data_IF_381731792468
#
_entry.id   IF_381731792468
#
_cell.length_a   1.000
_cell.length_b   1.000
_cell.length_c   1.000
_cell.angle_alpha   90.00
_cell.angle_beta   90.00
_cell.angle_gamma   90.00
#
_symmetry.space_group_name_H-M   'P 1'
#
loop_
_entity.id
_entity.type
_entity.pdbx_description
1 polymer ?
#
# COMPACT_ATOMS: atom_id res chain seq x y z
N UNK A 1 53.21 -21.36 60.01
CA UNK A 1 53.45 -20.38 59.45
C UNK A 1 52.40 -20.38 58.38
N UNK A 2 51.16 -19.89 58.59
CA UNK A 2 50.12 -19.99 57.33
C UNK A 2 50.31 -18.99 56.38
N UNK A 3 50.41 -19.31 55.18
CA UNK A 3 50.58 -17.75 54.10
C UNK A 3 48.86 -17.73 54.02
N UNK A 4 48.83 -16.67 54.07
CA UNK A 4 47.30 -16.12 53.41
C UNK A 4 47.09 -15.87 52.09
N UNK A 5 46.41 -17.03 51.28
CA UNK A 5 46.16 -17.37 50.14
C UNK A 5 45.02 -16.48 49.76
N UNK A 6 45.05 -15.28 49.01
CA UNK A 6 44.10 -14.17 48.63
C UNK A 6 44.33 -14.20 47.29
N UNK A 7 43.84 -15.44 46.55
CA UNK A 7 42.96 -15.13 45.13
C UNK A 7 41.45 -14.45 45.45
N UNK A 8 41.77 -12.95 45.58
CA UNK A 8 41.08 -12.06 45.27
C UNK A 8 40.12 -12.89 43.59
N UNK A 9 39.07 -13.24 43.28
CA UNK A 9 38.70 -13.39 42.43
C UNK A 9 37.81 -12.16 42.14
N UNK A 10 38.05 -11.10 41.46
CA UNK A 10 37.41 -9.81 40.85
C UNK A 10 36.82 -10.45 39.82
N UNK A 11 35.89 -10.86 39.89
CA UNK A 11 34.83 -11.31 38.40
C UNK A 11 34.61 -9.88 38.39
N UNK A 12 35.32 -9.65 36.97
CA UNK A 12 35.07 -8.39 36.07
C UNK A 12 33.64 -8.44 35.46
N UNK A 13 32.95 -7.78 35.85
CA UNK A 13 31.10 -8.23 35.69
C UNK A 13 31.12 -6.94 34.35
N UNK A 14 31.31 -8.11 33.36
CA UNK A 14 31.19 -7.56 31.70
C UNK A 14 29.54 -6.78 31.61
N UNK A 15 30.25 -5.25 31.01
CA UNK A 15 29.10 -4.27 31.37
C UNK A 15 28.57 -3.71 29.72
N UNK A 16 27.77 -4.64 29.44
CA UNK A 16 26.92 -4.28 27.89
C UNK A 16 25.80 -3.00 28.21
N UNK A 17 26.18 -2.15 27.08
CA UNK A 17 25.68 -1.08 26.56
C UNK A 17 24.74 -0.96 25.68
N UNK A 18 23.60 -0.83 25.53
CA UNK A 18 22.41 -0.73 24.43
C UNK A 18 21.97 0.53 24.26
N UNK A 19 22.15 0.94 23.22
CA UNK A 19 21.45 2.43 22.34
C UNK A 19 20.06 1.76 21.93
N UNK A 20 19.13 2.47 22.61
CA UNK A 20 17.60 2.04 21.57
C UNK A 20 17.30 3.23 21.58
N UNK A 21 16.70 3.02 19.87
CA UNK A 21 16.39 4.64 19.45
C UNK A 21 14.89 4.28 19.07
N UNK A 22 13.77 5.04 20.06
CA UNK A 22 12.33 4.69 19.96
C UNK A 22 11.86 4.97 19.05
N UNK A 23 10.63 4.15 18.01
CA UNK A 23 9.97 4.60 17.23
C UNK A 23 8.83 6.09 16.84
N UNK A 24 8.90 6.08 18.08
CA UNK A 24 8.26 7.31 18.85
C UNK A 24 8.20 7.85 19.93
N UNK A 25 7.44 9.54 19.96
CA UNK A 25 7.96 9.80 21.41
C UNK A 25 6.80 9.07 22.32
N UNK A 26 5.76 8.45 21.60
CA UNK A 26 4.93 7.61 22.82
C UNK A 26 5.53 6.56 23.47
N UNK A 27 6.44 5.48 22.41
CA UNK A 27 7.29 4.45 22.92
C UNK A 27 7.90 5.27 23.79
N UNK A 28 9.32 6.07 23.43
CA UNK A 28 10.29 6.40 24.06
C UNK A 28 9.50 6.87 25.63
N UNK A 29 8.53 7.58 25.91
CA UNK A 29 7.76 7.89 27.31
C UNK A 29 7.23 6.62 27.68
N UNK A 30 6.50 5.40 27.01
CA UNK A 30 6.12 4.19 27.46
C UNK A 30 7.09 3.24 28.41
N UNK A 31 8.18 3.06 27.61
CA UNK A 31 9.50 2.40 27.64
C UNK A 31 10.05 3.06 29.51
N UNK A 32 10.60 4.67 29.14
CA UNK A 32 11.31 5.47 30.29
C UNK A 32 10.11 5.29 31.44
N UNK A 33 8.87 5.13 31.36
CA UNK A 33 8.01 4.81 32.70
C UNK A 33 8.33 3.50 32.73
N UNK A 34 8.19 2.54 32.15
CA UNK A 34 8.19 1.20 32.61
C UNK A 34 9.54 0.71 32.88
N UNK A 35 10.31 0.90 32.53
CA UNK A 35 11.92 0.33 32.90
C UNK A 35 12.05 1.83 34.30
N UNK A 36 11.87 0.41 35.60
CA UNK A 36 12.60 1.24 36.67
C UNK A 36 13.95 1.14 37.25
N UNK A 37 14.60 2.71 37.30
CA UNK A 37 16.03 1.98 37.76
C UNK A 37 16.70 1.24 38.78
N UNK A 38 15.74 0.48 39.43
CA UNK A 38 15.83 -0.32 40.99
C UNK A 38 15.13 -1.38 40.48
N UNK A 39 15.25 -2.69 39.64
CA UNK A 39 14.56 -3.63 39.70
C UNK A 39 14.84 -4.44 40.88
N UNK A 40 13.89 -5.27 41.66
CA UNK A 40 14.44 -6.54 42.50
C UNK A 40 13.89 -7.75 41.78
N UNK A 41 15.38 -8.89 42.14
CA UNK A 41 15.62 -9.97 41.28
C UNK A 41 14.34 -10.72 41.07
N UNK A 42 12.85 -10.51 42.07
CA UNK A 42 12.09 -11.17 41.79
C UNK A 42 11.00 -10.59 40.65
N UNK A 43 10.98 -9.66 39.75
CA UNK A 43 10.01 -9.21 38.94
C UNK A 43 11.03 -9.42 37.60
N UNK A 44 12.05 -10.30 37.67
CA UNK A 44 12.13 -10.55 36.31
C UNK A 44 12.02 -10.53 34.91
N UNK A 45 11.00 -11.73 35.25
CA UNK A 45 9.71 -11.82 33.65
C UNK A 45 9.32 -10.86 33.09
N UNK A 46 8.88 -10.01 34.84
CA UNK A 46 7.90 -8.91 34.12
C UNK A 46 8.35 -7.85 32.99
N UNK A 47 9.76 -7.50 32.83
CA UNK A 47 10.75 -7.00 32.15
C UNK A 47 11.27 -7.36 31.19
N UNK A 48 11.64 -8.68 31.50
CA UNK A 48 11.85 -9.90 30.04
C UNK A 48 10.59 -9.23 28.45
N UNK A 49 11.46 -8.63 27.65
CA UNK A 49 10.15 -8.62 26.34
C UNK A 49 9.48 -7.71 26.82
N UNK A 50 8.91 -6.33 27.72
CA UNK A 50 8.36 -5.35 27.74
C UNK A 50 9.00 -4.46 26.88
N UNK A 51 9.85 -4.49 26.47
CA UNK A 51 10.15 -3.39 25.60
C UNK A 51 9.74 -3.68 23.87
N UNK A 52 9.81 -5.02 23.73
CA UNK A 52 9.56 -5.17 22.38
C UNK A 52 7.89 -5.25 22.54
N UNK A 53 7.34 -5.69 23.81
CA UNK A 53 5.78 -5.25 23.76
C UNK A 53 5.38 -3.97 23.21
N UNK A 54 5.62 -2.78 24.49
CA UNK A 54 6.01 -1.15 24.05
C UNK A 54 6.42 -0.84 21.96
N UNK A 55 7.55 -1.51 21.49
CA UNK A 55 7.61 -1.43 20.38
C UNK A 55 6.90 -1.66 19.27
N UNK A 56 6.30 -3.25 19.37
CA UNK A 56 5.59 -4.03 18.94
C UNK A 56 3.75 -2.96 19.04
N UNK A 57 3.50 -2.74 19.73
CA UNK A 57 2.04 -1.83 20.07
C UNK A 57 2.17 -0.91 19.39
N UNK A 58 3.36 -0.17 19.33
CA UNK A 58 3.34 1.49 18.87
C UNK A 58 3.78 1.04 17.29
N UNK A 59 3.91 -0.12 16.89
CA UNK A 59 4.35 0.21 15.26
C UNK A 59 2.92 -0.23 14.74
N UNK A 60 1.81 -0.74 15.57
CA UNK A 60 0.78 -1.16 15.18
C UNK A 60 -0.12 0.23 14.68
N UNK A 61 -0.09 1.04 15.22
CA UNK A 61 -0.78 2.00 14.99
C UNK A 61 -0.45 3.16 14.16
N UNK A 62 -1.87 3.04 13.74
CA UNK A 62 -1.78 4.41 12.51
C UNK A 62 -2.03 3.56 10.86
N UNK A 63 -1.94 2.48 10.86
CA UNK A 63 -2.15 1.74 10.02
C UNK A 63 -3.22 1.76 9.73
N UNK A 64 -4.69 1.35 10.29
CA UNK A 64 -5.85 1.57 10.08
C UNK A 64 -6.27 3.00 9.41
N UNK A 65 -5.79 3.82 10.37
CA UNK A 65 -5.95 4.91 9.41
C UNK A 65 -5.45 5.16 7.89
N UNK A 66 -4.05 4.89 7.46
CA UNK A 66 -3.31 5.15 6.74
C UNK A 66 -3.72 4.11 5.50
N UNK A 67 -4.63 2.87 5.89
CA UNK A 67 -5.84 2.04 5.26
C UNK A 67 -7.06 2.87 4.88
N UNK A 68 -7.44 3.70 5.74
CA UNK A 68 -8.75 3.92 5.47
C UNK A 68 -8.22 5.49 4.46
N UNK A 69 -7.22 5.64 4.30
CA UNK A 69 -7.09 7.23 3.25
C UNK A 69 -6.85 6.70 2.41
N UNK A 70 -6.01 5.62 1.95
CA UNK A 70 -5.92 4.92 0.81
C UNK A 70 -7.26 4.33 -0.05
N UNK A 71 -7.75 3.36 0.93
CA UNK A 71 -9.49 3.38 0.57
C UNK A 71 -9.80 4.50 -0.40
N UNK A 72 -10.30 6.05 0.87
CA UNK A 72 -11.09 7.02 0.05
C UNK A 72 -10.67 7.45 -0.95
N UNK A 73 -9.10 7.71 -1.12
CA UNK A 73 -8.62 7.77 -2.51
C UNK A 73 -8.47 6.88 -4.05
N UNK A 74 -8.18 5.52 -3.60
CA UNK A 74 -8.53 5.09 -4.74
C UNK A 74 -10.31 4.61 -5.03
N UNK A 75 -11.11 5.14 -4.02
CA UNK A 75 -12.80 5.03 -4.18
C UNK A 75 -12.84 6.42 -5.61
N UNK A 76 -12.17 7.34 -4.82
CA UNK A 76 -12.44 8.56 -5.58
C UNK A 76 -12.43 8.61 -6.86
N UNK A 77 -11.00 8.00 -7.33
CA UNK A 77 -10.81 7.75 -8.54
C UNK A 77 -11.88 6.63 -9.48
N UNK A 78 -11.81 5.88 -8.78
CA UNK A 78 -12.50 4.13 -8.99
C UNK A 78 -14.76 5.38 -9.59
N UNK A 79 -14.78 5.81 -8.91
CA UNK A 79 -15.85 6.74 -9.00
C UNK A 79 -16.17 7.46 -10.05
N UNK A 80 -15.51 7.95 -10.43
CA UNK A 80 -15.11 9.29 -11.63
C UNK A 80 -15.14 8.62 -12.86
N UNK A 81 -14.35 6.99 -13.13
CA UNK A 81 -14.24 6.38 -13.94
C UNK A 81 -15.20 5.48 -14.28
N UNK A 82 -16.27 5.24 -13.59
CA UNK A 82 -17.75 4.77 -13.16
C UNK A 82 -18.78 6.04 -13.97
N UNK A 83 -18.91 6.98 -13.59
CA UNK A 83 -19.73 7.92 -13.75
C UNK A 83 -19.51 8.37 -15.08
N UNK A 84 -18.37 8.37 -15.61
CA UNK A 84 -17.83 8.76 -17.51
C UNK A 84 -18.79 7.32 -18.29
N UNK A 85 -18.26 6.34 -17.66
CA UNK A 85 -18.77 4.84 -18.51
C UNK A 85 -20.71 5.17 -18.58
N UNK A 86 -21.46 6.07 -17.05
CA UNK A 86 -22.46 5.20 -17.16
C UNK A 86 -23.08 7.21 -18.00
N UNK A 87 -22.27 8.09 -18.09
CA UNK A 87 -23.35 9.36 -18.74
C UNK A 87 -22.95 8.79 -20.39
N UNK A 88 -22.30 7.93 -21.00
CA UNK A 88 -22.15 7.86 -22.53
C UNK A 88 -22.95 6.48 -22.44
N UNK A 89 -23.97 5.78 -22.04
CA UNK A 89 -24.99 4.90 -22.23
C UNK A 89 -25.75 5.59 -22.11
N UNK A 90 -26.60 6.51 -21.49
CA UNK A 90 -27.70 7.24 -21.02
C UNK A 90 -28.15 8.47 -22.24
N UNK A 91 -27.01 9.21 -22.78
CA UNK A 91 -27.90 10.41 -23.56
C UNK A 91 -27.44 10.28 -24.99
N UNK A 92 -28.24 9.92 -25.83
CA UNK A 92 -28.17 10.82 -27.25
C UNK A 92 -27.05 10.11 -28.64
N UNK A 93 -26.30 8.96 -28.07
CA UNK A 93 -25.56 8.65 -28.90
C UNK A 93 -24.65 9.80 -29.57
N UNK A 94 -24.55 10.73 -29.26
CA UNK A 94 -22.76 11.54 -29.21
C UNK A 94 -21.92 11.20 -28.25
N UNK A 95 -20.82 10.91 -28.86
CA UNK A 95 -19.77 10.22 -27.68
C UNK A 95 -18.47 11.07 -27.71
N UNK A 96 -19.42 11.21 -25.83
CA UNK A 96 -18.13 12.24 -24.71
C UNK A 96 -17.21 11.38 -24.83
N UNK A 97 -16.19 11.87 -25.25
CA UNK A 97 -14.88 11.30 -24.47
C UNK A 97 -14.49 10.88 -23.06
N UNK A 98 -14.35 9.40 -22.79
CA UNK A 98 -13.92 9.31 -21.54
C UNK A 98 -12.79 10.13 -21.43
N UNK A 99 -12.48 10.63 -21.22
CA UNK A 99 -11.37 11.12 -20.60
C UNK A 99 -10.93 10.71 -19.11
N UNK A 100 -10.30 9.79 -18.98
CA UNK A 100 -9.70 9.66 -17.60
C UNK A 100 -8.42 10.49 -17.53
N UNK A 101 -7.90 11.08 -17.05
CA UNK A 101 -6.89 12.43 -16.65
C UNK A 101 -5.43 11.67 -16.72
N UNK A 102 -4.35 12.31 -17.38
CA UNK A 102 -3.21 11.58 -16.72
C UNK A 102 -2.98 11.22 -15.69
N UNK A 103 -3.42 12.80 -14.85
CA UNK A 103 -2.98 12.65 -13.71
C UNK A 103 -3.81 11.78 -12.31
N UNK A 104 -4.99 11.28 -13.46
CA UNK A 104 -5.95 10.06 -12.13
C UNK A 104 -5.28 8.73 -12.72
N UNK A 105 -4.56 8.42 -13.64
CA UNK A 105 -3.96 7.20 -14.24
C UNK A 105 -2.51 7.44 -13.49
N UNK A 106 -1.36 8.72 -13.00
CA UNK A 106 -0.43 9.08 -12.46
C UNK A 106 -0.53 8.35 -10.81
N UNK A 107 -1.95 8.92 -10.58
CA UNK A 107 -2.76 8.78 -9.06
C UNK A 107 -2.73 7.59 -8.68
N UNK A 108 -3.28 6.76 -9.65
CA UNK A 108 -3.56 5.07 -9.40
C UNK A 108 -2.25 4.55 -9.09
N UNK A 109 -1.08 4.73 -9.88
CA UNK A 109 -0.47 3.84 -10.49
C UNK A 109 0.75 4.42 -8.78
N UNK A 110 0.49 5.51 -8.04
CA UNK A 110 1.08 5.73 -6.95
C UNK A 110 0.48 5.18 -5.22
N UNK A 111 -0.97 5.12 -5.98
CA UNK A 111 -1.76 4.52 -5.09
C UNK A 111 -1.54 2.83 -5.04
N UNK A 112 -0.78 2.39 -6.12
CA UNK A 112 -0.49 0.73 -6.01
C UNK A 112 1.26 0.91 -5.64
N UNK A 113 1.83 1.67 -5.55
CA UNK A 113 3.06 1.60 -5.17
C UNK A 113 3.08 1.82 -3.31
N UNK A 114 2.52 2.79 -2.79
CA UNK A 114 2.03 2.72 -2.18
C UNK A 114 1.69 1.54 -1.55
N UNK A 115 0.65 1.06 -1.57
CA UNK A 115 -0.31 -0.15 -1.44
C UNK A 115 0.89 -1.64 -1.28
N UNK A 116 2.08 -1.90 -2.22
CA UNK A 116 2.76 -2.54 -2.79
C UNK A 116 4.36 -2.56 -1.32
N UNK A 117 4.25 -0.90 -1.04
CA UNK A 117 5.48 -0.88 0.05
C UNK A 117 4.66 -1.32 1.47
N UNK A 118 3.13 -0.47 1.79
CA UNK A 118 2.62 -1.46 2.73
C UNK A 118 2.38 -2.82 3.06
N UNK A 119 2.32 -3.47 2.37
CA UNK A 119 2.22 -5.17 2.08
C UNK A 119 3.88 -5.74 1.87
N UNK A 120 4.67 -5.15 2.00
CA UNK A 120 5.78 -5.58 2.14
C UNK A 120 6.56 -5.05 4.08
N UNK A 121 5.78 -4.37 4.49
CA UNK A 121 6.22 -3.98 5.94
C UNK A 121 5.40 -4.67 6.31
N UNK A 122 3.93 -4.71 6.25
CA UNK A 122 3.09 -5.80 7.08
C UNK A 122 3.38 -7.00 6.96
N UNK A 123 3.66 -7.54 6.24
CA UNK A 123 4.31 -9.13 6.07
C UNK A 123 5.45 -9.25 6.75
N UNK A 124 6.63 -8.25 6.59
CA UNK A 124 8.04 -8.09 7.55
C UNK A 124 7.31 -7.91 9.09
N UNK A 125 6.35 -7.19 9.54
CA UNK A 125 5.85 -6.73 10.72
C UNK A 125 4.68 -8.43 11.07
N UNK A 126 4.08 -8.84 10.60
CA UNK A 126 3.66 -10.14 10.84
C UNK A 126 4.37 -11.38 10.99
N UNK A 127 5.60 -11.36 10.42
CA UNK A 127 6.91 -12.26 10.41
C UNK A 127 7.51 -12.09 11.69
N UNK A 128 7.94 -10.38 12.18
CA UNK A 128 8.48 -10.61 13.11
C UNK A 128 8.05 -10.72 14.86
N UNK A 129 6.90 -10.15 14.28
CA UNK A 129 5.93 -10.32 15.83
C UNK A 129 5.76 -12.08 16.21
N UNK A 130 4.97 -12.67 14.93
CA UNK A 130 5.41 -13.93 15.32
C UNK A 130 6.74 -14.83 15.65
N UNK A 131 7.86 -14.30 15.09
CA UNK A 131 8.63 -14.76 15.85
C UNK A 131 9.38 -14.12 17.48
N UNK A 132 9.16 -12.73 17.39
CA UNK A 132 9.26 -12.07 19.20
C UNK A 132 8.19 -13.30 19.73
N UNK A 133 7.03 -13.48 19.83
CA UNK A 133 5.85 -14.29 20.42
C UNK A 133 6.24 -15.82 20.45
N UNK A 134 7.16 -16.09 19.61
CA UNK A 134 7.58 -17.51 19.60
C UNK A 134 8.97 -17.52 20.27
N UNK A 135 9.78 -16.19 20.31
CA UNK A 135 10.50 -16.85 21.56
C UNK A 135 10.28 -15.97 22.56
N UNK A 136 8.99 -15.73 23.40
CA UNK A 136 8.85 -15.48 24.61
C UNK A 136 8.22 -16.56 24.75
N UNK A 137 7.24 -17.42 24.30
CA UNK A 137 6.91 -18.99 24.43
C UNK A 137 8.18 -19.46 25.14
N UNK A 138 9.26 -19.84 23.94
CA UNK A 138 10.23 -20.94 24.84
C UNK A 138 11.38 -19.84 25.82
N UNK A 139 11.21 -18.43 26.18
CA UNK A 139 11.66 -18.11 26.92
C UNK A 139 10.70 -18.45 28.40
N UNK A 140 9.75 -18.35 28.24
CA UNK A 140 8.66 -18.84 29.37
C UNK A 140 8.75 -20.58 29.82
N UNK A 141 8.97 -21.39 28.34
CA UNK A 141 8.80 -22.68 29.34
C UNK A 141 10.26 -23.20 30.32
N UNK A 142 11.27 -22.42 29.23
CA UNK A 142 12.56 -22.91 30.54
C UNK A 142 12.39 -22.07 31.91
N UNK A 143 11.80 -20.72 31.46
CA UNK A 143 12.17 -19.97 33.07
C UNK A 143 11.08 -20.51 33.82
N UNK A 144 9.88 -21.22 33.47
CA UNK A 144 8.95 -21.57 34.05
C UNK A 144 8.84 -22.80 34.54
N UNK A 145 9.71 -23.09 35.40
CA UNK A 145 9.75 -25.02 35.70
C UNK A 145 8.33 -25.42 36.38
N UNK A 146 7.34 -25.19 35.84
CA UNK A 146 6.15 -26.59 35.99
C UNK A 146 5.56 -26.86 37.31
N UNK A 147 5.62 -25.18 38.12
CA UNK A 147 4.98 -24.79 39.66
C UNK A 147 3.60 -23.97 38.86
N UNK A 148 2.55 -24.49 39.03
CA UNK A 148 1.10 -23.98 38.73
C UNK A 148 1.22 -21.91 38.80
N UNK A 149 0.66 -21.43 37.45
CA UNK A 149 0.67 -20.00 37.56
C UNK A 149 1.99 -19.15 37.04
N UNK A 150 2.49 -19.64 35.64
CA UNK A 150 3.60 -19.12 35.00
C UNK A 150 2.72 -17.68 34.56
N UNK A 151 2.96 -16.17 34.94
CA UNK A 151 2.25 -15.14 34.43
C UNK A 151 2.45 -14.72 33.00
N UNK A 152 3.26 -15.41 32.56
CA UNK A 152 4.19 -15.40 30.91
C UNK A 152 2.62 -15.46 29.92
N UNK A 153 2.07 -16.14 30.19
CA UNK A 153 0.52 -16.62 29.14
C UNK A 153 -0.08 -15.13 28.75
N UNK A 154 -0.48 -14.21 29.49
CA UNK A 154 -0.33 -12.76 29.24
C UNK A 154 0.17 -12.35 28.44
N UNK A 155 1.74 -12.48 28.28
CA UNK A 155 2.38 -11.63 27.55
C UNK A 155 2.02 -12.71 25.68
N UNK A 156 2.08 -14.05 25.50
CA UNK A 156 1.99 -14.61 24.82
C UNK A 156 0.72 -14.23 24.07
N UNK A 157 -0.35 -14.14 24.67
CA UNK A 157 -1.57 -13.90 24.00
C UNK A 157 -1.39 -12.44 23.43
N UNK A 158 -0.93 -11.55 24.47
CA UNK A 158 -0.86 -10.13 23.63
C UNK A 158 0.12 -10.16 22.24
N UNK A 159 0.92 -10.92 22.33
CA UNK A 159 2.04 -10.97 21.07
C UNK A 159 1.41 -12.03 20.07
N UNK A 160 0.54 -12.85 20.37
CA UNK A 160 -0.28 -13.40 19.23
C UNK A 160 -1.83 -12.29 19.03
N UNK A 161 -2.41 -11.67 19.62
CA UNK A 161 -2.86 -10.50 19.43
C UNK A 161 -2.15 -9.70 18.29
N UNK A 162 -1.63 -8.78 18.87
CA UNK A 162 -0.58 -8.06 17.90
C UNK A 162 -0.16 -9.08 16.60
N UNK A 163 0.21 -10.32 16.70
CA UNK A 163 0.35 -10.88 15.09
C UNK A 163 -0.79 -10.93 14.42
N UNK A 164 -2.02 -11.06 15.08
CA UNK A 164 -3.61 -11.22 14.31
C UNK A 164 -3.89 -9.68 13.79
N UNK A 165 -3.69 -8.90 14.26
CA UNK A 165 -3.97 -7.42 14.25
C UNK A 165 -3.21 -7.30 12.84
N UNK A 166 -1.87 -7.24 12.72
CA UNK A 166 -0.96 -7.21 11.57
C UNK A 166 -1.39 -7.85 10.85
N UNK A 167 -1.80 -9.42 10.70
CA UNK A 167 -2.23 -10.35 9.74
C UNK A 167 -3.56 -9.59 9.34
N UNK A 168 -4.47 -9.14 9.70
CA UNK A 168 -5.90 -8.79 9.59
C UNK A 168 -5.56 -7.20 8.37
N UNK A 169 -4.40 -6.18 9.07
CA UNK A 169 -4.19 -5.31 8.30
C UNK A 169 -3.51 -5.92 6.88
N UNK A 170 -2.52 -6.84 6.68
CA UNK A 170 -1.64 -7.25 5.90
C UNK A 170 -3.10 -7.59 4.61
N UNK A 171 -4.11 -8.87 5.26
CA UNK A 171 -5.48 -9.01 4.19
C UNK A 171 -6.42 -7.76 3.74
N UNK A 172 -6.50 -6.90 4.15
CA UNK A 172 -6.78 -5.59 3.91
C UNK A 172 -6.03 -4.89 2.81
N UNK A 173 -5.10 -4.80 3.34
CA UNK A 173 -3.86 -4.14 2.56
C UNK A 173 -3.85 -5.46 0.50
N UNK A 174 -4.14 -6.64 0.72
CA UNK A 174 -3.90 -7.01 -0.05
C UNK A 174 -5.21 -7.29 -1.39
N UNK A 175 -6.68 -6.91 -0.36
CA UNK A 175 -8.04 -6.70 -1.02
C UNK A 175 -7.91 -4.70 -1.82
N UNK A 176 -7.29 -4.19 -1.23
CA UNK A 176 -6.94 -2.61 -1.81
C UNK A 176 -6.28 -2.77 -3.03
N UNK A 177 -4.87 -3.65 -2.90
CA UNK A 177 -4.33 -3.35 -4.18
C UNK A 177 -5.14 -4.04 -5.55
N UNK A 178 -5.79 -5.55 -5.40
CA UNK A 178 -6.99 -5.90 -6.01
C UNK A 178 -7.94 -5.01 -6.47
N UNK A 179 -8.55 -3.79 -5.59
CA UNK A 179 -9.33 -3.02 -6.02
C UNK A 179 -8.76 -1.75 -7.18
N UNK A 180 -7.78 -1.44 -6.55
CA UNK A 180 -7.05 -0.32 -7.43
C UNK A 180 -6.05 -1.09 -8.72
N UNK A 181 -5.84 -2.22 -8.98
CA UNK A 181 -5.29 -2.93 -9.94
C UNK A 181 -6.82 -2.87 -10.92
N UNK A 182 -7.97 -3.63 -10.08
CA UNK A 182 -8.82 -3.48 -11.53
C UNK A 182 -9.40 -1.94 -11.53
N UNK A 183 -9.23 -1.00 -11.07
CA UNK A 183 -9.32 0.32 -11.49
C UNK A 183 -8.47 0.96 -12.42
N UNK A 184 -7.43 0.55 -12.02
CA UNK A 184 -6.46 0.44 -13.43
C UNK A 184 -6.82 -0.06 -14.82
N UNK A 185 -7.19 -1.29 -14.70
CA UNK A 185 -7.78 -2.51 -16.26
C UNK A 185 -9.15 -1.63 -16.41
N UNK A 186 -9.66 -1.10 -15.70
CA UNK A 186 -11.01 -0.81 -16.39
C UNK A 186 -10.59 0.81 -16.97
N UNK A 187 -9.55 1.41 -16.32
CA UNK A 187 -9.21 2.77 -16.60
C UNK A 187 -8.78 2.57 -18.24
N UNK A 188 -7.25 1.04 -18.23
CA UNK A 188 -6.89 1.14 -19.64
C UNK A 188 -7.75 0.41 -20.47
N UNK A 189 -8.63 -0.26 -20.37
CA UNK A 189 -10.14 -0.76 -21.01
C UNK A 189 -10.37 0.27 -21.76
N UNK A 190 -11.45 1.24 -21.19
CA UNK A 190 -12.06 2.85 -21.72
C UNK A 190 -11.09 3.28 -22.47
N UNK A 191 -9.70 3.22 -22.11
CA UNK A 191 -8.59 4.01 -23.28
C UNK A 191 -8.41 3.86 -24.64
N UNK A 192 -8.39 2.64 -24.51
CA UNK A 192 -8.02 1.56 -25.31
C UNK A 192 -9.29 1.59 -26.58
N UNK A 193 -10.22 1.70 -26.00
CA UNK A 193 -11.54 1.74 -26.88
C UNK A 193 -11.71 3.41 -27.19
N UNK A 194 -11.37 3.99 -26.32
CA UNK A 194 -11.43 5.65 -27.28
C UNK A 194 -10.57 5.85 -28.69
N UNK A 195 -9.42 4.88 -27.86
CA UNK A 195 -8.24 5.06 -29.41
C UNK A 195 -9.00 4.65 -30.42
N UNK A 196 -9.47 3.49 -30.70
CA UNK A 196 -9.96 2.56 -31.46
C UNK A 196 -11.46 3.32 -31.93
N UNK A 197 -11.98 4.31 -31.59
CA UNK A 197 -13.11 5.00 -31.61
C UNK A 197 -12.86 5.94 -32.87
N UNK A 198 -11.68 6.98 -32.06
CA UNK A 198 -10.86 7.56 -32.72
C UNK A 198 -10.15 7.52 -34.23
N UNK A 199 -9.46 6.20 -34.22
CA UNK A 199 -9.04 5.83 -35.40
C UNK A 199 -10.11 5.74 -36.02
N UNK A 200 -11.27 5.21 -35.85
CA UNK A 200 -12.58 4.83 -36.78
C UNK A 200 -12.79 5.71 -37.64
N UNK A 201 -13.26 6.98 -36.79
CA UNK A 201 -13.66 8.20 -36.82
C UNK A 201 -12.82 9.02 -38.03
N UNK A 202 -11.26 8.80 -37.60
CA UNK A 202 -10.50 9.94 -38.38
C UNK A 202 -10.22 8.99 -39.78
N UNK A 203 -10.67 7.48 -40.27
CA UNK A 203 -9.97 7.18 -40.82
C UNK A 203 -11.76 7.21 -42.15
N UNK A 204 -13.31 7.19 -41.33
CA UNK A 204 -14.43 7.54 -41.78
C UNK A 204 -14.34 9.80 -42.62
N UNK A 205 -13.92 10.27 -41.44
CA UNK A 205 -13.15 11.38 -41.90
C UNK A 205 -12.40 11.56 -43.46
N UNK A 206 -11.18 10.86 -43.24
CA UNK A 206 -10.12 10.54 -44.26
C UNK A 206 -11.07 9.87 -46.16
N UNK A 207 -11.90 8.94 -45.95
CA UNK A 207 -12.81 8.44 -46.67
C UNK A 207 -13.69 9.18 -47.33
N UNK A 208 -14.50 10.10 -46.52
CA UNK A 208 -15.77 11.06 -46.86
C UNK A 208 -14.36 12.29 -47.71
N UNK A 209 -13.65 12.81 -47.32
CA UNK A 209 -12.44 13.73 -47.89
C UNK A 209 -12.20 13.42 -49.15
N UNK A 210 -11.89 11.80 -49.24
CA UNK A 210 -11.59 11.58 -50.69
C UNK A 210 -12.18 11.67 -51.89
N UNK A 211 -13.44 10.95 -51.26
CA UNK A 211 -15.03 10.88 -51.79
C UNK A 211 -14.84 12.86 -52.90
N UNK A 212 -15.09 13.42 -51.40
CA UNK A 212 -15.50 14.84 -52.32
C UNK A 212 -14.39 15.42 -52.76
N UNK A 213 -13.05 15.27 -52.72
CA UNK A 213 -12.00 15.70 -53.42
C UNK A 213 -12.04 15.28 -54.87
N UNK A 214 -12.33 13.72 -55.04
CA UNK A 214 -12.70 13.25 -56.16
C UNK A 214 -13.68 14.04 -56.97
N UNK A 215 -14.96 14.42 -56.47
CA UNK A 215 -15.87 14.57 -56.90
C UNK A 215 -15.55 16.37 -57.16
N UNK A 216 -14.98 16.64 -56.64
CA UNK A 216 -14.57 18.74 -56.74
C UNK A 216 -13.55 17.91 -58.18
N UNK A 217 -12.30 17.22 -58.74
CA UNK A 217 -11.57 17.36 -59.71
C UNK A 217 -12.69 17.10 -60.90
N UNK A 218 -14.12 15.90 -60.41
CA UNK A 218 -14.65 15.74 -61.65
C UNK A 218 -15.63 17.11 -62.09
N UNK A 219 -15.96 17.85 -61.44
CA UNK A 219 -16.78 19.16 -61.26
C UNK A 219 -15.91 20.39 -61.95
N UNK A 220 -14.09 20.14 -61.91
CA UNK A 220 -13.27 21.19 -62.35
C UNK A 220 -13.32 20.78 -63.46
N UNK A 221 -13.09 19.95 -63.97
CA UNK A 221 -13.20 18.92 -65.29
C UNK A 221 -13.99 19.06 -66.01
N UNK A 222 -15.37 19.01 -65.64
CA UNK A 222 -16.41 19.68 -66.39
C UNK A 222 -16.98 21.00 -66.76
N UNK A 223 -16.64 21.92 -65.91
CA UNK A 223 -16.63 23.10 -65.91
C UNK A 223 -15.67 23.85 -66.99
N UNK A 224 -14.15 23.06 -67.05
CA UNK A 224 -13.10 23.67 -68.02
C UNK A 224 -13.45 23.15 -68.84
N UNK A 225 -14.20 21.80 -69.05
CA UNK A 225 -14.67 21.63 -70.71
C UNK A 225 -15.46 22.56 -71.36
N UNK A 226 -16.67 23.06 -70.20
CA UNK A 226 -17.62 24.06 -70.46
C UNK A 226 -17.12 25.64 -71.27
N UNK A 227 -16.48 25.57 -70.68
CA UNK A 227 -15.24 27.02 -71.29
C UNK A 227 -14.96 26.98 -72.68
N UNK A 228 -14.54 25.97 -73.57
CA UNK A 228 -14.05 25.77 -75.12
C UNK A 228 -15.08 25.95 -75.72
N UNK A 229 -16.73 26.04 -76.09
CA UNK A 229 -17.40 25.97 -76.63
C UNK A 229 -18.30 27.33 -76.79
N UNK A 230 -17.12 28.42 -76.87
CA UNK A 230 -18.62 30.17 -77.49
C UNK A 230 -17.42 30.88 -78.10
N UNK A 231 -17.12 30.79 -79.04
CA UNK A 231 -17.30 32.12 -80.13
C UNK A 231 -17.69 31.56 -81.46
N UNK A 232 -18.66 32.00 -82.33
CA UNK A 232 -19.03 31.85 -83.42
C UNK A 232 -18.36 33.23 -84.62
N UNK A 233 -18.37 32.74 -85.58
CA UNK A 233 -18.12 33.39 -86.69
C UNK A 233 -16.85 34.30 -86.74
#
# INVERSE_FOLDING_TARGET
MLYPNRHSQNSIRSTSVFILIAPSHAAEKSIAHRLPENVSQNDTFRQDFLIHECIVSDSLKGWMDYQAWLEAESKQIANRVLVLDILQRGNNGEPRSIYVSAEDRQRLKQLEDYITDMLVILQTMVDSISRIGKACRRHCQTSCNGTGSCICSHKIEGFEGYAAEAQTSLNRAKVLRERVQSTEQLCLHLSDLLAYEEAAALTQLAYASRIESEEMVKLAVSTNGLRIVTYPS
#
